data_IF_258703706626
#
_entry.id   IF_258703706626
#
_cell.length_a   1.000
_cell.length_b   1.000
_cell.length_c   1.000
_cell.angle_alpha   90.00
_cell.angle_beta   90.00
_cell.angle_gamma   90.00
#
_symmetry.space_group_name_H-M   'P 1'
#
loop_
_entity.id
_entity.type
_entity.pdbx_description
1 polymer ?
#
# COMPACT_ATOMS: atom_id res chain seq x y z
N UNK A 1 19.26 5.53 1.91
CA UNK A 1 19.23 7.27 1.41
C UNK A 1 20.05 8.36 2.90
N UNK A 2 20.88 8.68 2.20
CA UNK A 2 21.79 9.51 3.48
C UNK A 2 21.53 11.06 3.17
N UNK A 3 21.42 11.96 4.14
CA UNK A 3 21.09 13.46 3.89
C UNK A 3 22.16 14.21 4.19
N UNK A 4 22.28 15.09 3.80
CA UNK A 4 23.23 16.16 3.60
C UNK A 4 24.64 16.26 4.78
N UNK A 5 24.50 15.19 5.71
CA UNK A 5 25.10 15.06 7.35
C UNK A 5 25.28 13.69 7.46
N UNK A 6 25.09 12.49 6.06
CA UNK A 6 25.74 11.42 6.22
C UNK A 6 24.72 10.42 6.85
N UNK A 7 23.91 11.07 7.58
CA UNK A 7 22.76 10.66 8.40
C UNK A 7 21.63 9.63 7.57
N UNK A 8 20.92 8.27 8.06
CA UNK A 8 20.39 7.83 7.42
C UNK A 8 18.38 8.56 7.62
N UNK A 9 18.44 9.25 6.61
CA UNK A 9 16.90 9.93 6.60
C UNK A 9 15.84 9.16 7.31
N UNK A 10 15.44 8.95 8.64
CA UNK A 10 14.57 8.23 9.14
C UNK A 10 12.85 8.34 9.08
N UNK A 11 12.89 9.84 8.04
CA UNK A 11 11.25 10.00 8.08
C UNK A 11 11.06 9.92 5.90
N UNK A 12 11.96 9.52 5.44
CA UNK A 12 11.82 9.50 4.30
C UNK A 12 11.12 8.39 4.13
N UNK A 13 9.80 8.63 3.16
CA UNK A 13 9.18 7.78 2.52
C UNK A 13 9.92 6.87 1.18
N UNK A 14 9.64 5.90 0.98
CA UNK A 14 10.21 5.44 -0.13
C UNK A 14 9.25 4.42 -0.59
N UNK A 15 9.10 4.25 -1.98
CA UNK A 15 8.21 2.69 -2.56
C UNK A 15 8.61 2.50 -4.17
N UNK A 16 8.15 1.40 -4.21
CA UNK A 16 8.38 0.49 -5.65
C UNK A 16 6.90 0.40 -6.33
N UNK A 17 6.80 0.35 -7.22
CA UNK A 17 5.44 0.29 -8.28
C UNK A 17 6.12 -1.25 -9.04
N UNK A 18 5.63 -2.02 -9.13
CA UNK A 18 6.03 -2.85 -10.65
C UNK A 18 4.62 -3.46 -10.92
N UNK A 19 4.03 -3.94 -11.91
CA UNK A 19 3.16 -4.65 -12.57
C UNK A 19 3.54 -6.30 -13.19
N UNK A 20 2.45 -7.17 -12.92
CA UNK A 20 2.62 -8.36 -13.44
C UNK A 20 1.52 -9.12 -12.94
N UNK A 21 1.00 -10.18 -14.49
CA UNK A 21 -0.06 -10.19 -14.96
C UNK A 21 -1.37 -9.84 -14.41
N UNK A 22 -1.24 -8.25 -14.78
CA UNK A 22 -2.46 -7.49 -14.52
C UNK A 22 -2.32 -6.97 -13.06
N UNK A 23 -1.77 -7.52 -12.08
CA UNK A 23 -1.27 -7.24 -10.49
C UNK A 23 -0.59 -5.98 -10.88
N UNK A 24 -0.83 -4.96 -9.72
CA UNK A 24 0.26 -3.72 -9.46
C UNK A 24 0.80 -4.42 -8.16
N UNK A 25 1.89 -4.10 -8.08
CA UNK A 25 3.05 -4.67 -6.64
C UNK A 25 3.36 -3.01 -6.21
N UNK A 26 2.99 -2.57 -5.17
CA UNK A 26 3.12 -1.83 -3.96
C UNK A 26 3.61 -2.16 -2.93
N UNK A 27 5.39 -1.81 -2.80
CA UNK A 27 6.59 -2.14 -1.88
C UNK A 27 6.57 -0.74 -1.21
N UNK A 28 6.30 -0.57 0.18
CA UNK A 28 5.87 0.67 0.64
C UNK A 28 7.47 0.48 1.62
N UNK A 29 8.09 1.60 2.33
CA UNK A 29 9.08 1.44 3.45
C UNK A 29 9.17 3.23 4.26
N UNK A 30 9.40 3.03 5.05
CA UNK A 30 9.76 4.44 5.93
C UNK A 30 8.11 4.85 6.57
N UNK A 31 8.31 5.64 6.50
CA UNK A 31 7.42 6.56 7.88
C UNK A 31 6.54 7.35 6.48
N UNK A 32 5.00 7.37 6.97
CA UNK A 32 3.88 8.31 5.99
C UNK A 32 3.26 9.44 7.34
N UNK A 33 3.95 10.39 7.12
CA UNK A 33 3.65 11.84 8.22
C UNK A 33 2.53 12.63 7.15
N UNK A 34 2.83 13.02 5.84
CA UNK A 34 1.80 13.71 5.44
C UNK A 34 1.64 13.46 3.83
N UNK A 35 0.35 14.34 3.36
CA UNK A 35 -0.06 14.24 2.23
C UNK A 35 0.91 14.47 0.86
N UNK A 36 2.20 14.89 0.73
CA UNK A 36 2.86 15.30 0.04
C UNK A 36 3.59 14.23 0.09
N UNK A 37 4.33 12.99 0.64
CA UNK A 37 4.65 11.83 0.61
C UNK A 37 4.39 11.12 0.11
N UNK A 38 2.70 10.63 0.07
CA UNK A 38 2.22 9.99 -0.58
C UNK A 38 1.49 10.44 -2.24
N UNK A 39 1.26 11.71 -2.27
CA UNK A 39 1.03 12.25 -3.54
C UNK A 39 1.65 12.01 -4.95
N UNK A 40 2.75 11.20 -4.71
CA UNK A 40 3.43 10.46 -5.91
C UNK A 40 2.99 9.19 -6.17
N UNK A 41 2.75 8.40 -4.99
CA UNK A 41 2.37 7.06 -5.45
C UNK A 41 1.48 7.05 -5.82
N UNK A 42 0.06 7.95 -5.40
CA UNK A 42 -1.08 7.64 -5.45
C UNK A 42 -1.51 8.34 -7.54
N UNK A 43 -0.52 9.45 -7.78
CA UNK A 43 -0.44 9.68 -9.47
C UNK A 43 -0.15 8.43 -10.24
N UNK A 44 1.67 7.90 -9.76
CA UNK A 44 1.63 7.09 -10.24
C UNK A 44 0.92 5.73 -10.30
N UNK A 45 -0.34 5.50 -9.53
CA UNK A 45 -0.78 3.95 -9.18
C UNK A 45 -1.70 4.81 -10.26
N UNK A 46 -2.36 5.67 -10.13
CA UNK A 46 -3.53 6.47 -11.02
C UNK A 46 -2.99 6.15 -12.74
N UNK A 47 -1.98 6.32 -12.83
CA UNK A 47 -0.96 5.99 -14.69
C UNK A 47 -0.91 4.46 -14.62
N UNK A 48 -1.13 3.87 -13.60
CA UNK A 48 -0.83 2.44 -14.32
C UNK A 48 -1.97 1.76 -14.04
N UNK A 49 -2.91 1.95 -13.36
CA UNK A 49 -4.19 1.25 -13.34
C UNK A 49 -5.12 1.37 -14.65
N UNK A 50 -5.99 0.39 -15.07
CA UNK A 50 -6.62 0.56 -15.76
C UNK A 50 -8.37 -0.42 -15.20
N UNK A 51 -9.10 -0.49 -16.34
CA UNK A 51 -9.95 -1.79 -16.22
C UNK A 51 -9.57 -2.66 -16.22
N UNK A 52 -8.21 -3.33 -16.73
CA UNK A 52 -7.18 -4.32 -16.94
C UNK A 52 -6.55 -4.90 -16.15
N UNK A 53 -5.50 -3.63 -15.49
CA UNK A 53 -4.75 -3.92 -14.35
C UNK A 53 -5.53 -2.74 -13.00
N UNK A 54 -5.94 -4.05 -12.42
CA UNK A 54 -7.12 -3.30 -10.85
C UNK A 54 -7.03 -4.00 -10.03
N UNK A 55 -5.78 -5.04 -9.87
CA UNK A 55 -5.44 -5.59 -8.53
C UNK A 55 -4.41 -5.02 -8.39
N UNK A 56 -4.26 -4.71 -6.73
CA UNK A 56 -3.50 -4.21 -6.07
C UNK A 56 -2.80 -4.82 -5.10
N UNK A 57 -1.63 -5.19 -4.86
CA UNK A 57 -0.89 -6.03 -3.41
C UNK A 57 0.08 -4.71 -3.21
N UNK A 58 -0.69 -4.59 -1.65
CA UNK A 58 0.40 -3.66 -0.98
C UNK A 58 0.82 -4.20 0.48
N UNK A 59 2.55 -4.05 0.08
CA UNK A 59 3.19 -4.50 0.62
C UNK A 59 3.74 -3.70 1.38
N UNK A 60 3.46 -3.90 3.24
CA UNK A 60 3.94 -2.88 4.19
C UNK A 60 5.06 -3.01 4.92
N UNK A 61 6.03 -4.57 4.46
CA UNK A 61 6.52 -4.55 5.84
C UNK A 61 7.60 -4.14 6.17
N UNK A 62 8.36 -2.73 5.34
CA UNK A 62 9.03 -1.98 5.79
C UNK A 62 8.70 -0.54 6.44
N UNK A 63 7.64 -0.57 6.52
CA UNK A 63 6.51 0.98 6.78
C UNK A 63 6.82 0.74 8.66
N UNK A 64 7.77 1.83 8.82
CA UNK A 64 7.71 1.91 10.39
C UNK A 64 7.09 2.78 11.22
N UNK A 65 5.99 3.43 10.34
CA UNK A 65 5.18 4.51 11.26
C UNK A 65 4.09 5.39 10.52
N UNK A 66 2.71 5.35 10.88
CA UNK A 66 2.06 6.19 9.54
C UNK A 66 1.07 6.38 10.63
N UNK A 67 0.19 7.76 9.97
CA UNK A 67 -0.44 8.12 10.64
C UNK A 67 -1.91 8.53 9.77
N UNK A 68 -2.74 9.40 10.27
CA UNK A 68 -4.21 9.37 9.71
C UNK A 68 -3.79 10.18 8.34
N UNK A 69 -2.87 10.33 7.82
CA UNK A 69 -2.64 10.50 6.02
C UNK A 69 -2.31 9.27 5.49
N UNK A 70 -1.40 8.20 6.29
CA UNK A 70 -1.40 7.10 5.74
C UNK A 70 -1.96 6.39 5.72
N UNK A 71 -3.31 6.50 6.74
CA UNK A 71 -4.36 5.30 6.67
C UNK A 71 -4.92 5.77 5.39
N UNK A 72 -5.66 7.44 4.89
CA UNK A 72 -6.25 7.64 4.18
C UNK A 72 -5.58 7.21 2.61
N UNK A 73 -4.31 7.46 2.86
CA UNK A 73 -3.45 7.22 1.38
C UNK A 73 -3.98 5.70 1.22
N UNK A 74 -3.81 4.75 1.95
CA UNK A 74 -4.75 3.19 2.07
C UNK A 74 -5.85 2.72 1.16
N UNK A 75 -6.57 3.95 2.04
CA UNK A 75 -8.03 4.06 1.95
C UNK A 75 -8.12 4.38 0.27
N UNK A 76 -7.27 5.16 -0.57
CA UNK A 76 -7.82 5.97 -1.64
C UNK A 76 -7.36 5.10 -2.65
N UNK A 77 -5.57 3.78 -2.09
CA UNK A 77 -5.55 2.45 -3.34
C UNK A 77 -6.78 1.74 -3.37
N UNK A 78 -6.89 1.56 -2.28
CA UNK A 78 -8.28 0.69 -2.15
C UNK A 78 -9.24 1.10 -3.03
N UNK A 79 -10.24 1.86 -3.03
CA UNK A 79 -10.70 3.00 -3.45
C UNK A 79 -10.82 3.03 -5.05
N UNK A 80 -9.34 3.60 -5.39
CA UNK A 80 -8.80 3.40 -6.82
C UNK A 80 -9.14 1.86 -7.91
N UNK A 81 -8.42 0.72 -7.38
CA UNK A 81 -8.69 -0.15 -7.39
C UNK A 81 -10.23 -0.69 -7.34
N UNK A 82 -10.95 -0.37 -7.19
CA UNK A 82 -12.19 -0.88 -6.96
C UNK A 82 -13.50 -0.25 -7.94
N UNK A 83 -12.86 1.24 -7.80
CA UNK A 83 -13.17 2.26 -9.09
C UNK A 83 -13.30 1.50 -10.21
N UNK A 84 -11.91 0.54 -10.52
CA UNK A 84 -11.75 -0.13 -11.73
C UNK A 84 -12.31 -1.48 -11.80
N UNK A 85 -13.06 -2.17 -11.10
CA UNK A 85 -13.27 -3.29 -11.10
C UNK A 85 -12.40 -4.57 -10.44
N UNK A 86 -11.53 -3.69 -9.96
CA UNK A 86 -10.45 -5.01 -9.01
C UNK A 86 -10.60 -4.39 -7.49
N UNK A 87 -9.50 -4.70 -6.84
CA UNK A 87 -9.58 -4.70 -5.31
C UNK A 87 -7.99 -4.48 -5.26
N UNK A 88 -7.93 -4.54 -3.68
CA UNK A 88 -6.56 -4.75 -3.35
C UNK A 88 -6.13 -5.28 -1.77
N UNK A 89 -5.23 -6.00 -1.67
CA UNK A 89 -4.75 -6.30 -0.60
C UNK A 89 -3.29 -6.26 -0.23
N UNK A 90 -3.35 -5.87 1.63
CA UNK A 90 -2.06 -5.40 2.18
C UNK A 90 -1.98 -6.76 2.47
N UNK A 91 -0.27 -6.77 2.64
CA UNK A 91 0.01 -7.95 3.05
C UNK A 91 1.55 -7.56 4.20
N UNK A 92 1.97 -8.39 4.96
CA UNK A 92 3.05 -8.45 5.52
C UNK A 92 2.87 -7.03 6.60
N UNK A 93 1.64 -6.77 7.15
CA UNK A 93 1.85 -5.80 8.04
C UNK A 93 2.24 -5.96 9.51
N UNK A 94 3.04 -4.86 10.31
CA UNK A 94 3.60 -4.81 10.94
C UNK A 94 2.49 -4.97 12.03
N UNK A 95 3.19 -5.52 13.45
CA UNK A 95 2.07 -5.95 14.55
C UNK A 95 1.59 -4.28 14.83
N UNK A 96 2.36 -2.84 15.31
CA UNK A 96 1.89 -1.66 15.20
C UNK A 96 0.88 -1.24 14.60
N UNK A 97 0.77 -1.33 13.21
CA UNK A 97 -0.02 -1.33 11.77
C UNK A 97 -1.26 -2.03 12.36
N UNK A 98 -0.97 -3.20 12.63
CA UNK A 98 -2.35 -4.13 12.79
C UNK A 98 -3.58 -3.91 13.98
N UNK A 99 -2.75 -3.28 14.95
CA UNK A 99 -3.28 -3.03 15.95
C UNK A 99 -4.33 -1.77 15.32
N UNK A 100 -3.09 -0.68 14.91
CA UNK A 100 -3.67 0.79 14.38
C UNK A 100 -4.92 0.48 13.89
N UNK A 101 -4.87 -0.33 12.66
CA UNK A 101 -5.90 -1.20 11.82
C UNK A 101 -7.11 -1.81 12.41
N UNK A 102 -7.02 -2.18 13.31
CA UNK A 102 -8.17 -2.64 14.64
C UNK A 102 -8.57 -1.76 15.23
N UNK A 103 -7.84 -0.60 15.64
CA UNK A 103 -8.22 0.42 16.89
C UNK A 103 -9.98 1.45 15.58
N UNK A 104 -9.05 1.59 14.46
CA UNK A 104 -9.49 2.38 13.33
C UNK A 104 -10.76 1.45 12.73
N UNK A 105 -11.10 0.56 13.61
CA UNK A 105 -11.70 -0.51 12.36
C UNK A 105 -11.59 -0.85 11.13
N UNK A 106 -10.33 -0.10 10.44
CA UNK A 106 -10.38 0.04 8.86
C UNK A 106 -9.73 -2.01 8.57
N UNK A 107 -9.42 -2.43 9.25
CA UNK A 107 -9.18 -4.03 9.54
C UNK A 107 -10.77 -4.87 8.95
N UNK A 108 -11.91 -4.14 8.88
CA UNK A 108 -12.90 -4.93 8.20
C UNK A 108 -12.95 -4.13 6.73
N UNK A 109 -12.48 -3.15 6.03
CA UNK A 109 -13.10 -2.78 5.30
C UNK A 109 -11.76 -2.95 4.36
N UNK A 110 -10.20 -3.12 4.97
CA UNK A 110 -9.30 -4.08 3.69
C UNK A 110 -8.94 -5.67 3.93
N UNK A 111 -8.99 -6.28 3.14
CA UNK A 111 -8.49 -7.68 2.82
C UNK A 111 -6.88 -7.39 3.45
N UNK A 112 -6.59 -8.29 4.29
CA UNK A 112 -5.55 -8.55 5.00
C UNK A 112 -4.46 -9.87 5.06
N UNK A 113 -3.86 -10.18 4.24
CA UNK A 113 -3.21 -11.61 4.05
C UNK A 113 -1.52 -11.00 5.01
N UNK A 114 -0.93 -12.50 4.97
CA UNK A 114 0.39 -12.90 5.98
C UNK A 114 1.20 -12.75 4.90
N UNK A 115 0.82 -13.10 3.64
CA UNK A 115 2.02 -13.04 2.36
C UNK A 115 1.39 -12.47 1.29
N UNK A 116 2.22 -12.09 0.13
CA UNK A 116 1.95 -11.90 -1.04
C UNK A 116 1.23 -13.24 -1.86
N UNK A 117 2.10 -14.28 -1.71
CA UNK A 117 1.55 -15.88 -2.18
C UNK A 117 0.06 -15.64 -2.04
N UNK A 118 -0.13 -15.64 -0.42
CA UNK A 118 -2.08 -15.45 -0.49
C UNK A 118 -2.85 -14.24 -0.96
N UNK A 119 -2.25 -13.03 -1.41
CA UNK A 119 -2.61 -12.04 -1.86
C UNK A 119 -2.77 -12.48 -3.18
N UNK A 120 -1.97 -12.79 -4.05
CA UNK A 120 -1.89 -13.31 -5.47
C UNK A 120 -3.38 -14.61 -5.77
N UNK A 121 -3.24 -15.81 -4.61
CA UNK A 121 -4.12 -16.33 -4.71
C UNK A 121 -5.79 -15.77 -5.00
N UNK A 122 -5.80 -14.95 -3.53
CA UNK A 122 -7.34 -14.21 -3.17
C UNK A 122 -7.78 -13.39 -5.25
N UNK A 123 -6.88 -12.98 -5.15
CA UNK A 123 -6.98 -11.75 -6.35
C UNK A 123 -6.90 -12.61 -8.01
N UNK A 124 -6.22 -13.64 -7.75
CA UNK A 124 -6.61 -14.45 -9.04
C UNK A 124 -7.58 -15.22 -9.56
N UNK A 125 -7.99 -15.67 -8.09
CA UNK A 125 -9.10 -16.69 -8.08
C UNK A 125 -11.03 -15.50 -7.45
N UNK A 126 -10.61 -14.45 -7.42
CA UNK A 126 -11.90 -13.59 -7.27
C UNK A 126 -12.52 -13.26 -8.56
N UNK A 127 -12.05 -13.81 -10.06
CA UNK A 127 -12.69 -12.93 -10.59
C UNK A 127 -13.69 -14.30 -11.41
#
# INVERSE_FOLDING_TARGET
MVNANNQIDMDKFLFTITEENSIVYLALSGRILDNEQTSRLLKEVDNTISDKINKIVLNIEHIEYINSNGLNCFIQLLTKARNMGGDAVIVNVPEKIKNLLLISKLNTVFTIKDSIGQANEILTNSL
#
